data_IF_732302891376
#
_entry.id   IF_732302891376
#
_cell.length_a   1.000
_cell.length_b   1.000
_cell.length_c   1.000
_cell.angle_alpha   90.00
_cell.angle_beta   90.00
_cell.angle_gamma   90.00
#
_symmetry.space_group_name_H-M   'P 1'
#
loop_
_entity.id
_entity.type
_entity.pdbx_description
1 polymer ?
#
# COMPACT_ATOMS: atom_id res chain seq x y z
N UNK A 1 -9.50 -13.86 1.79
CA UNK A 1 -8.56 -12.93 1.85
C UNK A 1 -8.13 -11.79 1.04
N UNK A 2 -8.17 -10.76 1.23
CA UNK A 2 -8.08 -9.42 0.13
C UNK A 2 -6.80 -8.92 -0.02
N UNK A 3 -6.60 -8.83 -1.22
CA UNK A 3 -5.45 -8.68 -1.50
C UNK A 3 -5.42 -7.14 -2.26
N UNK A 4 -4.43 -6.23 -1.96
CA UNK A 4 -4.69 -4.92 -2.75
C UNK A 4 -2.84 -4.21 -2.75
N UNK A 5 -2.85 -3.59 -4.23
CA UNK A 5 -1.55 -2.69 -3.98
C UNK A 5 -1.93 -1.03 -3.50
N UNK A 6 -1.59 -0.67 -2.85
CA UNK A 6 -1.29 0.79 -2.57
C UNK A 6 0.05 1.56 -3.35
N UNK A 7 -0.95 2.74 -3.75
CA UNK A 7 0.09 3.73 -4.32
C UNK A 7 0.02 4.95 -3.81
N UNK A 8 1.48 5.19 -3.06
CA UNK A 8 1.23 6.58 -2.32
C UNK A 8 2.28 7.54 -3.05
N UNK A 9 1.26 8.79 -2.61
CA UNK A 9 2.65 9.90 -2.52
C UNK A 9 3.34 10.16 -1.62
N UNK A 10 4.48 10.93 -1.13
CA UNK A 10 4.80 11.53 0.05
C UNK A 10 5.60 12.38 0.32
N UNK A 11 5.78 13.29 1.14
CA UNK A 11 6.46 14.72 0.92
C UNK A 11 8.23 13.88 0.70
N UNK A 12 8.75 14.40 0.01
CA UNK A 12 10.31 13.96 -0.69
C UNK A 12 11.14 13.79 0.22
N UNK A 13 11.65 14.65 1.31
CA UNK A 13 12.13 14.17 2.51
C UNK A 13 11.87 13.06 3.05
N UNK A 14 10.87 13.13 3.49
CA UNK A 14 10.10 11.75 4.37
C UNK A 14 9.64 10.41 3.81
N UNK A 15 10.18 10.15 2.94
CA UNK A 15 9.50 8.82 1.84
C UNK A 15 10.08 7.86 2.89
N UNK A 16 11.07 7.98 3.81
CA UNK A 16 12.13 6.73 4.03
C UNK A 16 11.26 6.55 5.67
N UNK A 17 10.88 7.57 5.86
CA UNK A 17 9.67 8.09 7.66
C UNK A 17 8.59 7.24 7.06
N UNK A 18 7.53 7.25 6.07
CA UNK A 18 6.56 6.44 5.97
C UNK A 18 6.94 5.56 5.65
N UNK A 19 7.85 4.91 4.66
CA UNK A 19 8.20 3.67 4.53
C UNK A 19 8.10 2.53 5.62
N UNK A 20 9.39 3.50 6.80
CA UNK A 20 9.21 2.59 7.92
C UNK A 20 8.07 2.59 8.78
N UNK A 21 7.01 3.52 8.65
CA UNK A 21 5.77 3.54 9.28
C UNK A 21 5.07 2.29 8.64
N UNK A 22 5.11 2.50 7.63
CA UNK A 22 4.42 1.19 6.82
C UNK A 22 4.53 -0.13 6.83
N UNK A 23 5.97 -0.26 7.54
CA UNK A 23 6.39 -1.76 7.55
C UNK A 23 6.10 -2.31 9.13
N UNK A 24 5.76 -1.29 9.64
CA UNK A 24 5.00 -1.45 10.92
C UNK A 24 3.97 -2.11 11.43
N UNK A 25 2.96 -2.13 10.38
CA UNK A 25 1.85 -2.57 10.41
C UNK A 25 2.10 -4.00 9.48
N UNK A 26 1.56 -4.83 10.42
CA UNK A 26 1.39 -6.59 10.02
C UNK A 26 0.49 -6.56 8.72
N UNK A 27 -0.47 -5.99 7.94
CA UNK A 27 -1.02 -6.49 7.07
C UNK A 27 -0.26 -6.15 5.73
N UNK A 28 0.92 -4.97 6.15
CA UNK A 28 1.73 -4.34 4.73
C UNK A 28 2.68 -6.05 4.48
N UNK A 29 2.61 -6.31 3.52
CA UNK A 29 3.57 -7.74 3.01
C UNK A 29 5.03 -6.67 2.34
N UNK A 30 4.79 -6.19 0.95
CA UNK A 30 5.77 -5.74 0.64
C UNK A 30 5.87 -4.16 0.72
N UNK A 31 7.00 -3.56 0.87
CA UNK A 31 6.91 -1.65 0.32
C UNK A 31 7.99 -1.59 -0.64
N UNK A 32 8.10 -0.78 -1.57
CA UNK A 32 8.84 -0.78 -2.61
C UNK A 32 8.66 0.66 -2.52
N UNK A 33 10.44 1.33 -2.76
CA UNK A 33 10.25 2.75 -3.55
C UNK A 33 10.45 3.07 -4.53
N UNK A 34 9.86 3.59 -5.25
CA UNK A 34 9.60 3.50 -6.83
C UNK A 34 9.59 4.86 -7.63
N UNK A 35 10.17 5.21 -8.69
CA UNK A 35 10.44 6.19 -9.19
C UNK A 35 9.33 6.69 -10.47
N UNK A 36 8.62 7.26 -10.41
CA UNK A 36 7.35 7.65 -11.61
C UNK A 36 6.70 8.87 -10.84
N UNK A 37 5.16 8.14 -11.10
CA UNK A 37 3.78 9.01 -10.67
C UNK A 37 4.00 8.86 -9.31
N UNK A 38 4.47 7.52 -8.36
CA UNK A 38 3.95 7.54 -6.95
C UNK A 38 5.51 7.43 -6.69
N UNK A 39 5.54 7.36 -4.99
CA UNK A 39 6.60 7.53 -4.61
C UNK A 39 7.23 5.79 -3.76
N UNK A 40 5.64 5.51 -3.39
CA UNK A 40 5.97 4.26 -2.67
C UNK A 40 4.59 3.37 -3.25
N UNK A 41 5.14 2.16 -3.36
CA UNK A 41 4.17 0.98 -3.59
C UNK A 41 4.34 -0.12 -2.34
N UNK A 42 3.23 -0.25 -1.82
CA UNK A 42 2.93 -1.31 -0.64
C UNK A 42 1.86 -2.25 -1.32
N UNK A 43 2.09 -3.56 -1.09
CA UNK A 43 1.05 -4.79 -1.17
C UNK A 43 0.21 -5.27 0.38
N UNK A 44 -0.58 -5.11 0.54
CA UNK A 44 -0.92 -5.29 1.60
C UNK A 44 -2.27 -6.45 1.45
N UNK A 45 -2.23 -7.49 2.57
CA UNK A 45 -3.28 -8.18 2.83
C UNK A 45 -4.46 -8.14 3.67
N UNK A 46 -5.23 -8.50 3.62
CA UNK A 46 -6.14 -8.30 4.50
C UNK A 46 -7.41 -9.57 4.74
N UNK A 47 -8.12 -9.54 5.93
CA UNK A 47 -9.08 -10.63 5.62
C UNK A 47 -10.12 -10.52 5.03
N UNK A 48 -10.59 -9.25 5.00
CA UNK A 48 -12.11 -9.09 4.22
C UNK A 48 -11.91 -7.45 3.48
N UNK A 49 -12.70 -7.27 2.89
CA UNK A 49 -12.76 -5.80 1.93
C UNK A 49 -12.82 -4.65 3.11
N UNK A 50 -13.90 -5.06 4.00
CA UNK A 50 -13.90 -4.02 5.01
C UNK A 50 -13.00 -3.84 6.16
N UNK A 51 -11.91 -4.84 5.88
CA UNK A 51 -11.11 -4.54 6.79
C UNK A 51 -10.02 -3.83 6.76
N UNK A 52 -9.76 -4.25 5.18
CA UNK A 52 -8.90 -3.41 4.11
C UNK A 52 -9.11 -2.13 4.07
N UNK A 53 -9.97 -1.68 4.16
CA UNK A 53 -11.20 -0.08 4.13
C UNK A 53 -10.49 0.34 5.14
N UNK A 54 -11.27 0.14 6.54
CA UNK A 54 -10.59 0.61 7.64
C UNK A 54 -8.97 0.90 7.91
N UNK A 55 -8.36 -0.36 7.50
CA UNK A 55 -6.97 0.07 7.71
C UNK A 55 -6.32 0.85 6.76
N UNK A 56 -6.72 1.32 6.23
CA UNK A 56 -6.44 2.46 5.01
C UNK A 56 -6.69 3.79 5.03
N UNK A 57 -7.92 3.27 5.74
CA UNK A 57 -8.56 4.83 6.28
C UNK A 57 -8.39 5.42 7.45
N UNK A 58 -7.71 4.61 8.67
CA UNK A 58 -8.08 4.50 9.59
C UNK A 58 -6.40 4.49 10.14
N UNK A 59 -5.45 3.81 9.49
CA UNK A 59 -3.99 3.21 9.92
C UNK A 59 -3.07 3.89 8.84
N UNK A 60 -3.34 4.39 7.47
CA UNK A 60 -2.47 4.39 6.49
C UNK A 60 -2.76 5.80 6.31
N UNK A 61 -3.71 6.49 5.44
CA UNK A 61 -3.91 7.64 5.19
C UNK A 61 -3.60 8.52 6.23
N UNK A 62 -3.36 8.35 7.85
CA UNK A 62 -2.97 9.17 9.03
C UNK A 62 -1.72 9.21 9.04
N UNK A 63 -0.88 8.25 8.53
CA UNK A 63 0.76 8.55 8.61
C UNK A 63 1.00 10.27 7.71
N UNK A 64 2.03 10.32 9.22
CA UNK A 64 2.16 11.76 9.08
C UNK A 64 2.72 11.98 7.70
N UNK A 65 3.14 12.98 6.48
CA UNK A 65 3.73 13.40 5.41
C UNK A 65 3.25 12.23 4.18
N UNK A 66 2.28 11.66 4.25
CA UNK A 66 1.15 10.86 3.16
C UNK A 66 0.65 12.07 2.42
N UNK A 67 0.70 12.19 1.45
CA UNK A 67 0.40 13.12 0.48
C UNK A 67 -1.71 12.58 -0.25
N UNK A 68 -0.91 11.16 -0.73
CA UNK A 68 -2.30 11.06 -1.41
C UNK A 68 -1.78 9.40 -1.21
N UNK A 69 -3.06 8.43 -1.79
CA UNK A 69 -3.10 6.91 -1.79
C UNK A 69 -4.49 6.84 -3.09
N UNK A 70 -3.58 5.53 -4.00
CA UNK A 70 -4.55 5.28 -4.46
C UNK A 70 -4.48 3.50 -4.54
N UNK A 71 -5.74 2.90 -4.56
CA UNK A 71 -5.72 1.51 -3.96
C UNK A 71 -6.47 0.55 -5.20
N UNK A 72 -5.29 -0.23 -5.69
CA UNK A 72 -5.85 -1.58 -6.35
C UNK A 72 -6.30 -2.69 -5.94
N UNK A 73 -7.21 -2.91 -5.66
CA UNK A 73 -8.16 -4.25 -5.00
C UNK A 73 -7.78 -5.49 -5.95
N UNK A 74 -6.90 -6.27 -5.48
CA UNK A 74 -7.03 -7.58 -6.78
C UNK A 74 -8.62 -8.29 -6.71
N UNK A 75 -9.46 -7.99 -7.72
CA UNK A 75 -10.24 -8.77 -7.69
C UNK A 75 -10.59 -10.07 -8.30
N UNK A 76 -8.86 -10.77 -9.25
CA UNK A 76 -8.90 -11.65 -9.30
C UNK A 76 -7.80 -12.28 -10.09
N UNK A 77 -6.83 -13.11 -9.30
CA UNK A 77 -5.46 -13.91 -9.60
C UNK A 77 -5.70 -14.21 -11.25
N UNK A 78 -4.54 -13.76 -12.20
CA UNK A 78 -4.92 -14.52 -13.63
C UNK A 78 -3.41 -15.71 -13.48
N UNK A 79 -3.89 -16.36 -13.77
CA UNK A 79 -2.19 -17.66 -13.52
C UNK A 79 -1.70 -17.41 -14.63
N UNK A 80 -0.28 -17.40 -14.71
CA UNK A 80 0.37 -16.95 -15.70
C UNK A 80 0.63 -18.19 -16.52
N UNK A 81 0.43 -17.44 -18.06
CA UNK A 81 0.89 -18.82 -18.84
C UNK A 81 2.51 -19.35 -19.42
N UNK A 82 2.71 -20.66 -19.44
CA UNK A 82 3.99 -20.37 -20.07
C UNK A 82 3.84 -21.02 -21.10
N UNK A 83 4.63 -20.16 -22.34
CA UNK A 83 4.42 -20.46 -23.75
C UNK A 83 5.44 -21.02 -24.26
#
# INVERSE_FOLDING_TARGET
MTSAFLFINAELLFIEDVINKLKELPEIVDVYKVQGIYDIIARVNSDTEEKLKELISERIRIIDRIKGTVTATIAKEIEERNQ
#
